data_IF_816312151393
#
_entry.id   IF_816312151393
#
_cell.length_a   1.000
_cell.length_b   1.000
_cell.length_c   1.000
_cell.angle_alpha   90.00
_cell.angle_beta   90.00
_cell.angle_gamma   90.00
#
_symmetry.space_group_name_H-M   'P 1'
#
loop_
_entity.id
_entity.type
_entity.pdbx_description
1 polymer ?
#
# COMPACT_ATOMS: atom_id res chain seq x y z
N UNK A 1 11.88 -18.55 14.76
CA UNK A 1 11.89 -16.76 13.91
C UNK A 1 10.73 -16.45 13.19
N UNK A 2 10.76 -15.62 13.90
CA UNK A 2 9.55 -14.81 13.23
C UNK A 2 9.43 -13.60 11.96
N UNK A 3 8.84 -13.71 10.83
CA UNK A 3 8.77 -12.67 9.92
C UNK A 3 8.04 -11.83 9.74
N UNK A 4 8.46 -10.74 9.57
CA UNK A 4 7.20 -9.56 9.15
C UNK A 4 5.95 -10.09 7.46
N UNK A 5 6.54 -11.05 7.13
CA UNK A 5 5.68 -11.02 5.53
C UNK A 5 6.20 -12.48 5.46
N UNK A 6 5.78 -12.98 4.25
CA UNK A 6 5.57 -14.56 3.65
C UNK A 6 7.12 -13.59 2.75
N UNK A 7 7.16 -12.74 1.79
CA UNK A 7 8.52 -12.68 1.24
C UNK A 7 9.62 -12.17 2.19
N UNK A 8 10.09 -11.68 3.20
CA UNK A 8 10.41 -12.16 4.24
C UNK A 8 11.04 -13.04 5.20
N UNK A 9 10.06 -14.16 5.23
CA UNK A 9 10.34 -15.80 5.18
C UNK A 9 10.80 -16.54 4.50
N UNK A 10 10.86 -16.23 3.23
CA UNK A 10 11.05 -17.13 1.96
C UNK A 10 12.25 -16.32 1.54
N UNK A 11 12.88 -15.61 2.23
CA UNK A 11 14.11 -14.43 2.04
C UNK A 11 14.91 -15.25 3.04
N UNK A 12 14.43 -15.52 4.50
CA UNK A 12 14.97 -16.25 5.48
C UNK A 12 15.40 -17.53 4.87
N UNK A 13 14.30 -18.24 4.48
CA UNK A 13 14.27 -19.84 3.98
C UNK A 13 16.08 -19.47 2.77
N UNK A 14 15.93 -18.56 2.17
CA UNK A 14 16.93 -18.62 0.68
C UNK A 14 18.35 -18.34 1.16
N UNK A 15 18.07 -17.11 2.45
CA UNK A 15 19.77 -16.84 2.70
C UNK A 15 20.11 -17.42 3.45
N UNK A 16 19.12 -17.65 5.00
CA UNK A 16 19.88 -18.45 6.44
C UNK A 16 19.50 -20.15 6.09
N UNK A 17 18.94 -20.21 5.25
CA UNK A 17 18.48 -21.61 5.09
C UNK A 17 17.56 -22.20 6.51
N UNK A 18 16.91 -21.53 6.90
CA UNK A 18 15.85 -21.89 8.14
C UNK A 18 14.34 -21.25 7.79
N UNK A 19 13.28 -22.09 8.09
CA UNK A 19 12.03 -21.96 8.28
C UNK A 19 11.82 -20.75 9.30
N UNK A 20 10.82 -19.62 9.11
CA UNK A 20 10.42 -18.97 9.68
C UNK A 20 8.87 -18.54 9.53
N UNK A 21 8.01 -18.85 10.77
CA UNK A 21 6.55 -18.27 11.08
C UNK A 21 6.23 -16.79 10.71
N UNK A 22 5.28 -16.37 9.67
CA UNK A 22 4.82 -15.12 9.52
C UNK A 22 4.00 -14.65 10.61
N UNK A 23 4.32 -13.50 11.08
CA UNK A 23 3.68 -12.27 12.26
C UNK A 23 3.69 -11.27 11.50
N UNK A 24 2.48 -10.72 11.04
CA UNK A 24 2.68 -9.16 10.61
C UNK A 24 2.67 -8.58 11.76
N UNK A 25 3.24 -7.01 11.00
CA UNK A 25 3.48 -6.01 11.84
C UNK A 25 2.52 -5.35 12.81
N UNK A 26 2.21 -5.27 13.75
CA UNK A 26 0.84 -4.46 14.04
C UNK A 26 0.88 -3.08 13.41
N UNK A 27 -0.70 -2.76 13.00
CA UNK A 27 -0.83 -1.13 12.43
C UNK A 27 -1.97 -0.31 13.67
N UNK A 28 -1.82 0.46 13.63
CA UNK A 28 -2.91 1.49 14.10
C UNK A 28 -3.85 1.34 13.45
N UNK A 29 -4.88 0.69 13.58
CA UNK A 29 -5.59 0.72 12.24
C UNK A 29 -7.24 1.91 13.09
N UNK A 30 -7.22 1.77 14.54
CA UNK A 30 -7.99 3.06 15.07
C UNK A 30 -8.12 4.49 14.86
N UNK A 31 -6.20 4.65 14.71
CA UNK A 31 -6.10 6.13 13.96
C UNK A 31 -6.45 6.30 12.50
N UNK A 32 -6.55 5.21 11.68
CA UNK A 32 -7.21 5.23 9.93
C UNK A 32 -8.97 4.58 10.33
N UNK A 33 -9.79 5.56 9.84
CA UNK A 33 -10.93 4.99 9.58
C UNK A 33 -11.62 5.47 8.34
N UNK A 34 -12.24 4.95 8.19
CA UNK A 34 -13.09 4.98 6.73
C UNK A 34 -13.98 6.42 7.13
N UNK A 35 -13.93 6.93 5.79
CA UNK A 35 -15.43 7.97 5.96
C UNK A 35 -16.25 8.41 4.26
N UNK A 36 -17.32 8.57 4.78
CA UNK A 36 -18.04 8.47 3.10
C UNK A 36 -17.53 9.80 2.22
N UNK A 37 -17.43 9.27 1.00
CA UNK A 37 -17.47 9.52 -0.31
C UNK A 37 -15.88 9.74 -0.57
N UNK A 38 -15.70 9.27 -1.80
CA UNK A 38 -14.23 9.49 -2.29
C UNK A 38 -14.36 10.65 -3.13
N UNK A 39 -12.91 11.08 -3.62
CA UNK A 39 -12.61 12.64 -4.53
C UNK A 39 -11.95 11.69 -5.55
N UNK A 40 -11.80 12.26 -6.66
CA UNK A 40 -11.22 12.07 -8.00
C UNK A 40 -9.87 12.43 -7.91
N UNK A 41 -9.16 12.03 -7.14
CA UNK A 41 -7.58 11.33 -7.21
C UNK A 41 -7.23 10.40 -6.62
N UNK A 42 -5.99 10.24 -7.15
CA UNK A 42 -4.91 9.07 -6.57
C UNK A 42 -4.03 9.54 -5.64
N UNK A 43 -3.59 9.00 -4.43
CA UNK A 43 -2.47 9.50 -3.57
C UNK A 43 -1.50 8.36 -3.46
N UNK A 44 0.03 9.07 -3.81
CA UNK A 44 1.35 8.54 -3.22
C UNK A 44 1.77 9.01 -1.97
N UNK A 45 1.84 8.16 -0.96
CA UNK A 45 2.25 9.46 0.34
C UNK A 45 3.60 8.33 0.55
N UNK A 46 5.00 8.83 0.55
CA UNK A 46 5.87 7.99 0.86
C UNK A 46 7.32 8.87 1.11
N UNK A 47 8.08 8.66 1.26
CA UNK A 47 9.64 9.19 1.73
C UNK A 47 10.59 9.25 -0.07
N UNK A 48 10.87 10.04 -0.37
CA UNK A 48 11.25 9.87 -1.58
C UNK A 48 12.73 9.33 -1.61
N UNK A 49 13.10 8.68 -1.65
CA UNK A 49 14.67 7.94 -1.83
C UNK A 49 14.18 6.79 -3.41
N UNK A 50 14.92 6.13 -3.93
CA UNK A 50 15.31 5.61 -5.13
C UNK A 50 13.92 3.85 -5.22
N UNK A 51 13.80 3.45 -4.08
CA UNK A 51 13.38 2.15 -4.07
C UNK A 51 12.20 2.18 -3.78
N UNK A 52 11.74 3.75 -3.51
CA UNK A 52 10.00 3.86 -3.39
C UNK A 52 9.45 4.39 -4.98
N UNK A 53 10.92 4.73 -5.88
CA UNK A 53 9.93 4.89 -7.55
C UNK A 53 8.68 5.70 -7.88
N UNK A 54 8.69 6.54 -6.70
CA UNK A 54 7.66 7.66 -6.42
C UNK A 54 8.36 8.69 -8.16
N UNK A 55 9.26 8.85 -9.01
CA UNK A 55 9.14 9.21 -9.89
C UNK A 55 8.77 8.16 -11.23
N UNK A 56 8.28 7.21 -11.18
CA UNK A 56 7.67 6.00 -12.26
C UNK A 56 6.13 6.35 -11.82
N UNK A 57 5.23 6.61 -10.95
CA UNK A 57 4.01 7.21 -10.70
C UNK A 57 3.93 8.49 -11.11
N UNK A 58 4.80 9.39 -11.10
CA UNK A 58 4.95 11.02 -11.37
C UNK A 58 4.90 10.66 -13.13
N UNK A 59 5.61 9.69 -13.85
CA UNK A 59 6.05 9.53 -15.07
C UNK A 59 4.32 8.55 -15.91
N UNK A 60 4.05 8.41 -14.92
CA UNK A 60 2.64 7.40 -15.46
C UNK A 60 1.59 8.39 -15.65
N UNK A 61 1.58 9.09 -14.59
CA UNK A 61 0.46 10.28 -14.33
C UNK A 61 0.52 11.42 -15.31
N UNK A 62 1.44 12.08 -15.47
CA UNK A 62 1.98 13.14 -16.69
C UNK A 62 1.85 12.09 -18.45
N UNK A 63 0.89 11.53 -18.39
CA UNK A 63 0.83 10.62 -19.64
C UNK A 63 -0.43 10.63 -19.53
N UNK A 64 -1.42 10.48 -18.23
CA UNK A 64 -2.57 10.54 -18.00
C UNK A 64 -3.69 11.84 -17.62
N UNK A 65 -3.34 12.18 -18.48
CA UNK A 65 -3.90 13.95 -17.80
C UNK A 65 -5.04 14.09 -17.62
N UNK A 66 -6.32 13.26 -17.78
CA UNK A 66 -7.71 13.37 -16.87
C UNK A 66 -7.86 12.81 -15.84
N UNK A 67 -6.62 12.52 -15.11
CA UNK A 67 -6.71 11.71 -13.66
C UNK A 67 -5.15 12.75 -13.17
N UNK A 68 -6.43 12.70 -11.37
CA UNK A 68 -4.96 13.49 -10.98
C UNK A 68 -4.62 12.73 -9.46
N UNK A 69 -2.76 13.28 -8.86
CA UNK A 69 -2.34 12.95 -8.57
C UNK A 69 -1.86 13.95 -7.80
N UNK A 70 -2.26 13.59 -5.94
CA UNK A 70 -1.42 14.12 -5.03
C UNK A 70 -0.57 13.12 -4.13
N UNK A 71 0.69 13.94 -4.72
CA UNK A 71 2.26 13.14 -3.70
C UNK A 71 2.75 13.85 -2.57
N UNK A 72 2.89 13.13 -1.42
CA UNK A 72 2.61 13.50 -0.51
C UNK A 72 4.09 12.58 0.28
N UNK A 73 4.79 13.50 0.91
CA UNK A 73 6.23 13.37 1.86
C UNK A 73 7.38 14.31 0.80
N UNK A 74 8.64 13.56 1.64
CA UNK A 74 9.86 14.47 0.68
C UNK A 74 10.96 13.49 1.05
N UNK A 75 12.09 13.90 0.32
CA UNK A 75 13.39 12.96 0.36
C UNK A 75 14.21 13.31 -1.00
N UNK A 76 15.39 12.43 -0.50
CA UNK A 76 16.96 12.85 -1.49
C UNK A 76 16.03 12.81 -3.18
N UNK A 77 15.19 12.28 -3.57
CA UNK A 77 14.75 12.03 -4.77
C UNK A 77 13.47 12.86 -5.66
N UNK A 78 13.21 13.87 -4.63
CA UNK A 78 12.45 14.93 -4.71
C UNK A 78 12.46 15.61 -6.25
N UNK A 79 13.47 16.08 -6.37
CA UNK A 79 14.25 16.94 -7.42
C UNK A 79 14.05 15.98 -9.20
N UNK A 80 14.37 14.83 -9.20
CA UNK A 80 13.75 13.40 -9.90
C UNK A 80 12.35 13.23 -10.32
N UNK A 81 11.41 13.23 -9.12
CA UNK A 81 10.23 13.02 -9.10
C UNK A 81 9.54 14.33 -9.96
N UNK A 82 9.81 15.59 -9.04
CA UNK A 82 9.66 16.57 -10.12
C UNK A 82 9.72 16.54 -11.58
N UNK A 83 10.93 16.22 -12.15
CA UNK A 83 11.56 16.30 -13.27
C UNK A 83 10.97 15.11 -14.09
N UNK A 84 10.55 13.79 -13.50
CA UNK A 84 9.33 12.67 -14.52
C UNK A 84 8.22 13.32 -14.54
N UNK A 85 7.06 14.07 -12.93
CA UNK A 85 6.38 14.92 -13.14
C UNK A 85 6.12 15.73 -14.49
N UNK A 86 7.00 16.63 -14.85
CA UNK A 86 7.30 18.07 -16.13
C UNK A 86 6.39 18.87 -15.33
N UNK A 87 6.07 19.91 -15.95
CA UNK A 87 5.19 20.89 -15.67
C UNK A 87 3.59 20.47 -16.32
N UNK A 88 2.95 19.46 -15.38
CA UNK A 88 1.44 19.14 -15.45
C UNK A 88 0.48 19.50 -14.74
N UNK A 89 -0.72 20.00 -14.73
CA UNK A 89 -1.69 20.58 -14.00
C UNK A 89 -2.23 19.40 -12.94
N UNK A 90 -2.19 18.33 -13.20
CA UNK A 90 -2.92 17.08 -12.89
C UNK A 90 -1.78 16.41 -11.78
N UNK A 91 -1.18 16.67 -11.37
CA UNK A 91 0.34 16.56 -10.61
C UNK A 91 0.50 17.36 -9.32
N UNK A 92 0.06 17.04 -8.31
CA UNK A 92 -0.02 18.19 -6.95
C UNK A 92 1.21 17.54 -5.93
N UNK A 93 2.22 18.27 -5.60
CA UNK A 93 3.21 17.95 -4.73
C UNK A 93 2.91 18.88 -3.51
N UNK A 94 2.23 18.22 -2.11
CA UNK A 94 2.24 18.41 -0.93
C UNK A 94 2.82 18.73 0.15
N UNK A 95 4.47 17.98 -0.34
CA UNK A 95 5.47 18.29 0.72
C UNK A 95 5.15 17.08 2.16
N UNK A 96 5.71 17.44 2.88
CA UNK A 96 5.52 16.52 4.65
C UNK A 96 3.87 17.90 4.76
N UNK A 97 3.26 16.49 5.31
CA UNK A 97 2.05 16.79 5.89
C UNK A 97 1.59 16.08 7.57
N UNK A 98 0.82 16.79 8.26
CA UNK A 98 0.64 16.29 9.27
C UNK A 98 -0.01 14.87 9.35
N UNK A 99 -0.02 14.21 10.20
CA UNK A 99 -0.81 12.52 10.11
C UNK A 99 -2.05 13.04 10.12
N UNK A 100 -3.05 14.36 10.71
CA UNK A 100 -4.16 14.36 10.51
C UNK A 100 -4.41 14.75 8.83
N UNK A 101 -3.76 15.36 8.51
CA UNK A 101 -3.89 15.59 6.84
C UNK A 101 -3.79 14.60 6.16
N UNK A 102 -2.47 13.59 6.27
CA UNK A 102 -2.30 12.83 5.75
C UNK A 102 -3.62 11.48 5.93
N UNK A 103 -4.10 11.21 7.18
CA UNK A 103 -5.11 9.94 7.14
C UNK A 103 -6.17 11.20 6.29
N UNK A 104 -6.47 12.67 6.05
CA UNK A 104 -8.03 13.10 5.28
C UNK A 104 -7.41 12.68 4.20
N UNK A 105 -6.27 12.50 3.46
CA UNK A 105 -5.41 12.28 2.07
C UNK A 105 -6.26 10.95 2.10
N UNK A 106 -5.72 10.10 2.83
CA UNK A 106 -6.26 8.94 2.69
C UNK A 106 -7.59 8.22 2.32
N UNK A 107 -8.32 9.06 3.09
CA UNK A 107 -9.59 8.73 3.81
C UNK A 107 -10.51 9.20 2.58
N UNK A 108 -9.91 10.04 1.47
CA UNK A 108 -10.84 10.70 0.54
C UNK A 108 -10.12 10.33 -1.07
N UNK A 109 -8.88 9.60 -1.24
CA UNK A 109 -8.96 9.34 -1.95
C UNK A 109 -9.35 8.07 -2.90
N UNK A 110 -9.14 7.97 -4.06
CA UNK A 110 -10.07 7.49 -4.92
C UNK A 110 -9.17 5.84 -4.89
N UNK A 111 -8.09 6.01 -4.88
CA UNK A 111 -7.06 4.56 -4.73
C UNK A 111 -5.73 5.72 -4.15
N UNK A 112 -4.86 4.54 -3.47
CA UNK A 112 -3.71 4.51 -3.03
C UNK A 112 -2.84 3.84 -3.99
N UNK A 113 -1.62 4.82 -3.90
CA UNK A 113 -0.43 4.17 -5.03
C UNK A 113 0.67 3.34 -4.20
N UNK A 114 1.09 2.05 -4.85
CA UNK A 114 2.71 1.63 -4.15
C UNK A 114 3.22 1.08 -4.74
N UNK A 115 4.64 1.89 -5.11
CA UNK A 115 5.25 0.90 -6.44
C UNK A 115 6.62 0.44 -5.62
N UNK A 116 7.17 0.52 -4.55
CA UNK A 116 7.79 0.22 -4.18
C UNK A 116 7.69 -1.78 -3.73
N UNK A 117 9.22 -2.40 -3.76
CA UNK A 117 9.25 -3.13 -3.49
C UNK A 117 9.74 -2.99 -2.10
N UNK A 118 9.01 -3.44 -0.79
CA UNK A 118 8.90 -3.41 0.64
C UNK A 118 8.81 -4.43 1.33
N UNK A 119 9.97 -4.91 2.25
CA UNK A 119 9.32 -5.92 3.18
C UNK A 119 7.93 -6.30 4.20
N UNK A 120 7.34 -5.12 4.18
CA UNK A 120 5.91 -5.09 4.57
C UNK A 120 5.23 -4.30 4.42
N UNK A 121 4.89 -2.89 4.23
CA UNK A 121 4.33 -1.62 3.85
C UNK A 121 3.13 -1.36 4.60
N UNK A 122 3.31 -1.00 6.26
CA UNK A 122 2.71 -0.34 6.74
C UNK A 122 1.07 0.84 6.59
N UNK A 123 1.89 1.41 5.36
CA UNK A 123 1.49 2.48 4.53
C UNK A 123 -0.13 2.15 3.55
N UNK A 124 0.37 0.42 3.36
CA UNK A 124 -0.69 0.31 2.40
C UNK A 124 -2.35 -0.43 3.45
N UNK A 125 -1.80 -0.80 4.30
CA UNK A 125 -2.64 -1.23 5.95
C UNK A 125 -3.58 -0.22 6.33
N UNK A 126 -2.38 1.32 6.50
CA UNK A 126 -3.47 2.46 6.96
C UNK A 126 -4.03 3.23 5.63
N UNK A 127 -4.21 3.02 4.64
CA UNK A 127 -4.49 3.39 3.59
C UNK A 127 -6.03 2.52 3.34
N UNK A 128 -5.87 1.28 3.50
CA UNK A 128 -7.04 0.30 3.46
C UNK A 128 -7.87 0.75 4.94
N UNK A 129 -7.39 0.68 5.84
CA UNK A 129 -7.95 1.11 7.45
C UNK A 129 -8.63 2.28 6.61
N UNK A 130 -8.31 3.06 6.43
CA UNK A 130 -9.52 4.49 5.58
C UNK A 130 -10.25 3.82 5.23
N UNK A 131 -10.46 2.64 4.64
CA UNK A 131 -11.31 2.64 3.36
C UNK A 131 -11.35 2.44 1.91
N UNK A 132 -9.75 3.00 1.69
CA UNK A 132 -9.35 2.90 0.72
C UNK A 132 -8.43 2.18 -0.29
N UNK A 133 -8.62 1.42 -1.75
CA UNK A 133 -8.09 0.52 -2.10
C UNK A 133 -6.87 1.33 -2.76
N UNK A 134 -5.98 -0.31 -2.90
CA UNK A 134 -4.24 -0.08 -3.15
C UNK A 134 -4.58 -0.31 -4.80
N UNK A 135 -3.47 0.16 -5.06
CA UNK A 135 -2.80 -0.10 -7.08
C UNK A 135 -1.08 -0.34 -6.45
N UNK A 136 -1.04 -1.71 -5.93
CA UNK A 136 0.43 -1.84 -5.48
C UNK A 136 1.23 -2.67 -6.79
N UNK A 137 2.58 -2.94 -6.30
CA UNK A 137 3.74 -3.73 -7.36
C UNK A 137 3.68 -4.62 -6.41
N UNK A 138 3.23 -5.43 -6.90
CA UNK A 138 2.78 -7.27 -6.72
C UNK A 138 4.27 -7.64 -6.68
N UNK A 139 5.41 -7.20 -5.57
CA UNK A 139 6.78 -8.17 -4.85
C UNK A 139 6.78 -7.32 -3.34
N UNK A 140 7.20 -8.22 -2.68
CA UNK A 140 7.36 -7.53 -1.13
C UNK A 140 5.78 -8.18 -0.23
N UNK A 141 5.51 -7.61 0.99
CA UNK A 141 4.19 -7.49 1.40
C UNK A 141 3.11 -7.17 0.73
N UNK A 142 3.35 -6.17 -0.34
CA UNK A 142 2.06 -5.84 -0.88
C UNK A 142 1.16 -7.19 -0.99
N UNK A 143 1.48 -8.24 -1.55
CA UNK A 143 0.99 -9.73 -1.89
C UNK A 143 0.64 -10.08 -0.39
N UNK A 144 0.70 -9.85 0.54
CA UNK A 144 0.18 -10.24 2.10
C UNK A 144 -0.83 -9.46 2.12
N UNK A 145 -0.45 -8.33 2.02
CA UNK A 145 -1.84 -7.12 2.09
C UNK A 145 -3.02 -6.74 1.34
N UNK A 146 -2.89 -6.90 -0.40
CA UNK A 146 -3.76 -6.64 -1.31
C UNK A 146 -4.12 -7.78 -1.51
N UNK A 147 -5.17 -7.67 -1.59
CA UNK A 147 -6.40 -8.78 -1.78
C UNK A 147 -6.91 -8.54 -3.29
N UNK A 148 -6.98 -9.27 -4.50
CA UNK A 148 -7.26 -8.87 -6.02
C UNK A 148 -8.08 -9.69 -5.88
N UNK A 149 -8.67 -9.48 -7.11
CA UNK A 149 -10.48 -10.18 -7.64
C UNK A 149 -10.19 -11.50 -8.15
N UNK A 150 -8.97 -11.89 -8.16
CA UNK A 150 -8.29 -13.35 -8.73
C UNK A 150 -8.65 -14.05 -7.60
N UNK A 151 -8.28 -13.42 -6.24
CA UNK A 151 -7.82 -14.12 -4.80
C UNK A 151 -9.47 -14.40 -4.26
N UNK A 152 -10.35 -13.28 -4.13
CA UNK A 152 -11.74 -13.11 -3.21
C UNK A 152 -13.06 -12.01 -4.27
N UNK A 153 -14.14 -12.10 -3.91
CA UNK A 153 -14.92 -11.49 -4.44
C UNK A 153 -15.45 -10.26 -3.59
N UNK A 154 -14.15 -9.87 -2.94
CA UNK A 154 -14.40 -8.49 -2.02
C UNK A 154 -12.84 -8.22 -2.33
N UNK A 155 -12.22 -7.50 -3.65
CA UNK A 155 -11.31 -7.12 -3.64
C UNK A 155 -10.82 -6.08 -2.60
N UNK A 156 -9.66 -5.53 -2.38
CA UNK A 156 -9.21 -4.20 -1.67
C UNK A 156 -8.49 -3.22 -2.60
N UNK A 157 -8.01 -4.21 -4.09
CA UNK A 157 -6.90 -3.45 -5.00
C UNK A 157 -6.57 -3.95 -5.70
N UNK A 158 -5.91 -3.53 -7.10
CA UNK A 158 -4.98 -4.67 -8.02
C UNK A 158 -3.40 -4.74 -7.60
N UNK A 159 -2.55 -5.81 -7.97
CA UNK A 159 -1.15 -5.18 -8.11
C UNK A 159 -0.83 -5.83 -9.32
N UNK A 160 0.15 -4.87 -9.84
CA UNK A 160 1.05 -4.82 -11.10
C UNK A 160 2.13 -5.88 -11.24
N UNK A 161 2.54 -6.21 -12.36
CA UNK A 161 3.58 -7.24 -12.16
C UNK A 161 5.19 -6.14 -12.69
N UNK A 162 5.01 -5.32 -13.22
CA UNK A 162 5.97 -4.59 -13.67
C UNK A 162 6.23 -3.02 -12.74
N UNK A 163 7.61 -2.33 -12.58
CA UNK A 163 7.68 -1.24 -11.92
C UNK A 163 7.94 -0.57 -13.02
N UNK A 164 6.88 -0.09 -14.18
CA UNK A 164 6.80 0.67 -15.42
C UNK A 164 5.46 1.96 -15.70
N UNK A 165 6.21 2.67 -16.06
CA UNK A 165 4.91 3.63 -16.03
C UNK A 165 3.54 2.78 -17.02
N UNK A 166 3.73 1.83 -17.79
CA UNK A 166 2.63 1.09 -18.60
C UNK A 166 2.00 0.58 -17.85
N UNK A 167 2.87 -0.49 -16.60
CA UNK A 167 1.93 -1.43 -15.98
C UNK A 167 1.12 -0.54 -15.07
N UNK A 168 1.74 0.26 -14.49
CA UNK A 168 0.87 1.51 -13.76
C UNK A 168 -0.27 2.00 -14.27
N UNK A 169 -0.28 2.42 -15.52
CA UNK A 169 -1.60 3.09 -16.44
C UNK A 169 -2.68 1.86 -16.53
N UNK A 170 -2.29 0.83 -16.79
CA UNK A 170 -3.10 -0.34 -17.16
C UNK A 170 -3.46 -0.76 -15.69
N UNK A 171 -3.13 -0.89 -14.96
CA UNK A 171 -3.04 -1.05 -13.30
C UNK A 171 -4.62 -0.06 -12.87
N UNK A 172 -4.37 1.24 -13.39
CA UNK A 172 -5.42 2.67 -12.96
C UNK A 172 -6.57 2.16 -14.19
N UNK A 173 -6.41 1.93 -15.29
CA UNK A 173 -7.20 1.61 -15.98
C UNK A 173 -8.16 0.80 -15.64
N UNK A 174 -7.88 -0.79 -15.70
CA UNK A 174 -8.36 -1.77 -14.85
C UNK A 174 -9.12 -1.04 -14.13
N UNK A 175 -8.54 -0.58 -12.97
CA UNK A 175 -9.28 -0.05 -11.50
C UNK A 175 -10.34 0.29 -11.83
N UNK A 176 -10.14 1.34 -12.89
CA UNK A 176 -11.57 2.47 -12.97
C UNK A 176 -12.55 1.25 -13.94
N UNK A 177 -12.19 0.50 -14.71
CA UNK A 177 -13.16 -0.67 -15.35
C UNK A 177 -13.84 -1.37 -14.48
N UNK A 178 -13.38 -1.72 -13.35
CA UNK A 178 -14.37 -2.55 -12.36
C UNK A 178 -15.29 -1.98 -11.26
N UNK A 179 -15.19 -0.55 -11.76
CA UNK A 179 -15.75 0.35 -10.32
C UNK A 179 -15.86 0.37 -9.47
N UNK A 180 -17.44 0.14 -8.84
CA UNK A 180 -17.34 -0.49 -7.53
C UNK A 180 -17.34 -1.45 -6.87
N UNK A 181 -16.26 -2.54 -7.08
CA UNK A 181 -15.77 -4.26 -7.11
C UNK A 181 -14.61 -3.46 -5.95
N UNK A 182 -14.25 -2.34 -5.52
CA UNK A 182 -13.90 -2.14 -4.67
C UNK A 182 -14.48 -1.63 -3.36
N UNK A 183 -15.05 -1.83 -2.19
CA UNK A 183 -15.69 -1.05 -1.26
C UNK A 183 -14.95 -0.81 -0.02
N UNK A 184 -15.19 0.11 0.61
CA UNK A 184 -14.61 0.69 1.83
C UNK A 184 -14.53 -0.17 3.10
N UNK A 185 -15.60 -0.76 3.26
CA UNK A 185 -15.79 -2.15 3.69
C UNK A 185 -14.79 -3.09 4.04
N UNK A 186 -14.86 -3.65 2.78
CA UNK A 186 -14.12 -4.49 1.87
C UNK A 186 -12.22 -4.13 2.53
N UNK A 187 -12.23 -3.01 1.95
CA UNK A 187 -10.63 -2.76 2.62
C UNK A 187 -10.58 -2.78 4.24
N UNK A 188 -11.58 -1.61 4.66
CA UNK A 188 -11.54 -1.99 6.43
C UNK A 188 -11.23 -3.29 6.66
N UNK A 189 -11.70 -4.00 6.36
CA UNK A 189 -11.96 -5.40 6.74
C UNK A 189 -10.73 -6.36 6.59
N UNK A 190 -10.13 -6.27 5.71
CA UNK A 190 -8.64 -6.64 5.66
C UNK A 190 -7.76 -6.02 6.47
N UNK A 191 -7.62 -4.81 6.68
CA UNK A 191 -6.85 -4.12 7.58
C UNK A 191 -6.53 -4.51 8.96
N UNK A 192 -7.57 -4.97 8.97
CA UNK A 192 -8.18 -5.77 10.70
C UNK A 192 -7.55 -6.70 10.96
N UNK A 193 -6.71 -7.39 9.58
CA UNK A 193 -6.10 -8.64 9.95
C UNK A 193 -4.61 -8.14 10.46
N UNK A 194 -4.28 -6.93 10.59
CA UNK A 194 -2.81 -6.51 10.87
C UNK A 194 -3.04 -5.27 11.81
N UNK A 195 -4.37 -5.63 12.60
CA UNK A 195 -4.12 -4.37 13.65
C UNK A 195 -3.75 -5.10 15.08
N UNK A 196 -3.08 -4.10 15.77
CA UNK A 196 -2.58 -4.51 16.67
C UNK A 196 -3.27 -5.23 17.62
N UNK A 197 -4.61 -5.50 18.01
CA UNK A 197 -5.09 -6.41 18.19
C UNK A 197 -4.88 -8.02 17.76
N UNK A 198 -5.16 -8.05 16.64
CA UNK A 198 -4.70 -9.39 15.88
C UNK A 198 -3.12 -9.94 15.99
N UNK A 199 -2.64 -8.64 15.75
CA UNK A 199 -0.66 -8.83 15.99
C UNK A 199 -0.46 -9.49 17.85
N UNK A 200 -1.06 -9.13 18.70
CA UNK A 200 -1.31 -9.37 20.02
C UNK A 200 -1.51 -10.94 20.18
N UNK A 201 -2.67 -10.93 19.74
CA UNK A 201 -3.53 -12.32 19.54
C UNK A 201 -2.40 -13.45 18.57
N UNK A 202 -1.82 -13.33 17.76
CA UNK A 202 -0.99 -14.51 16.77
C UNK A 202 0.81 -13.80 17.55
N UNK A 203 0.71 -12.83 18.26
CA UNK A 203 2.28 -13.47 19.39
C UNK A 203 1.31 -14.41 20.77
N UNK A 204 0.81 -14.42 21.55
CA UNK A 204 0.43 -15.18 22.31
C UNK A 204 0.49 -16.57 21.62
N UNK A 205 -0.37 -17.21 20.36
CA UNK A 205 -0.16 -17.73 19.70
C UNK A 205 0.82 -18.78 19.68
N UNK A 206 1.85 -17.60 19.38
CA UNK A 206 3.35 -18.23 18.81
C UNK A 206 3.87 -18.78 19.80
N UNK A 207 4.40 -17.85 21.06
CA UNK A 207 4.83 -17.93 22.51
C UNK A 207 4.17 -19.05 22.91
N UNK A 208 2.63 -19.60 23.26
CA UNK A 208 2.10 -20.81 23.85
C UNK A 208 2.46 -22.07 23.22
N UNK A 209 2.77 -21.93 21.74
CA UNK A 209 3.48 -23.41 20.63
C UNK A 209 4.33 -23.29 21.01
N UNK A 210 5.61 -22.31 21.55
CA UNK A 210 6.92 -23.35 22.47
C UNK A 210 6.99 -22.80 23.44
N UNK A 211 6.39 -22.14 24.11
CA UNK A 211 6.16 -22.96 25.76
C UNK A 211 5.87 -23.62 26.44
N UNK A 212 4.63 -24.51 25.37
CA UNK A 212 3.70 -25.48 25.97
C UNK A 212 4.69 -26.69 25.95
N UNK A 213 5.51 -27.17 25.01
CA UNK A 213 6.06 -27.83 24.88
C UNK A 213 7.72 -28.31 25.59
N UNK A 214 7.53 -27.68 26.89
CA UNK A 214 8.25 -28.17 28.02
C UNK A 214 7.85 -28.89 29.04
#
# INVERSE_FOLDING_TARGET
ILANSHYIAERIRKVWRREAEVLHPPVDTDAFTPVAGKQDFYLIASRMVPYKRVDLAAAAFRRMSGRTLVIVGDGPQMAAVRAAAGNVPNITFRGHVSKAELVALMQSARACLHIAEEDFGIAMVEAQACGTPMLAFGRGGSRDIVRTPEEMDAPTGLLFAEQTPEALIDAVERFEAMGGAFTAEACRANAERFSAAAFRQGLREVVARHLGHG
#
